data_IF_437975707800
#
_entry.id   IF_437975707800
#
_cell.length_a   1.000
_cell.length_b   1.000
_cell.length_c   1.000
_cell.angle_alpha   90.00
_cell.angle_beta   90.00
_cell.angle_gamma   90.00
#
_symmetry.space_group_name_H-M   'P 1'
#
loop_
_entity.id
_entity.type
_entity.pdbx_description
1 polymer ?
#
# COMPACT_ATOMS: atom_id res chain seq x y z
N UNK A 1 11.66 2.63 20.71
CA UNK A 1 10.91 3.12 20.10
C UNK A 1 9.30 3.21 20.70
N UNK A 2 9.09 3.18 21.90
CA UNK A 2 7.94 4.10 22.59
C UNK A 2 7.63 5.15 23.03
N UNK A 3 8.57 5.87 22.41
CA UNK A 3 8.58 7.12 22.65
C UNK A 3 8.29 8.12 21.71
N UNK A 4 8.29 7.95 20.31
CA UNK A 4 8.29 8.67 19.36
C UNK A 4 7.00 9.37 18.87
N UNK A 5 6.23 8.71 18.80
CA UNK A 5 4.54 9.17 18.89
C UNK A 5 3.99 10.21 20.08
N UNK A 6 4.81 10.19 20.96
CA UNK A 6 4.82 11.38 22.20
C UNK A 6 4.80 12.49 21.25
N UNK A 7 5.83 12.83 20.36
CA UNK A 7 5.90 14.11 19.60
C UNK A 7 5.06 14.06 18.25
N UNK A 8 4.34 13.19 17.81
CA UNK A 8 3.65 13.42 17.02
C UNK A 8 2.11 13.87 16.98
N UNK A 9 1.40 14.45 16.10
CA UNK A 9 0.08 14.78 15.90
C UNK A 9 -0.72 13.97 15.62
N UNK A 10 -1.56 12.80 16.65
CA UNK A 10 -2.26 12.06 16.27
C UNK A 10 -3.62 12.45 15.58
N UNK A 11 -4.25 11.49 14.25
CA UNK A 11 -5.11 11.98 13.75
C UNK A 11 -6.15 9.94 13.72
N UNK A 12 -7.51 10.51 13.94
CA UNK A 12 -8.85 9.59 13.73
C UNK A 12 -8.35 9.12 12.53
N UNK A 13 -8.86 7.72 12.37
CA UNK A 13 -9.08 6.50 10.68
C UNK A 13 -9.91 6.96 10.32
N UNK A 14 -9.72 7.37 8.75
CA UNK A 14 -11.03 7.75 8.21
C UNK A 14 -11.77 6.61 8.01
N UNK A 15 -13.30 6.26 7.64
CA UNK A 15 -14.27 5.63 7.43
C UNK A 15 -13.68 4.20 6.46
N UNK A 16 -12.87 4.13 5.70
CA UNK A 16 -11.91 3.17 4.85
C UNK A 16 -11.29 2.29 5.67
N UNK A 17 -10.31 3.45 6.25
CA UNK A 17 -9.25 2.78 7.31
C UNK A 17 -9.73 1.64 8.48
N UNK A 18 -10.91 2.63 8.73
CA UNK A 18 -11.95 1.66 9.73
C UNK A 18 -11.91 0.45 10.00
N UNK A 19 -12.93 0.16 7.88
CA UNK A 19 -13.26 -0.98 8.01
C UNK A 19 -11.88 -1.90 7.77
N UNK A 20 -11.17 -1.36 6.99
CA UNK A 20 -9.19 -2.18 6.88
C UNK A 20 -9.43 -2.23 8.62
N UNK A 21 -9.14 -1.68 9.56
CA UNK A 21 -8.64 -1.83 11.02
C UNK A 21 -9.87 -3.42 11.68
N UNK A 22 -11.06 -3.01 11.52
CA UNK A 22 -12.14 -4.14 12.20
C UNK A 22 -11.46 -5.51 11.33
N UNK A 23 -11.34 -5.24 9.62
CA UNK A 23 -11.11 -6.77 9.19
C UNK A 23 -9.64 -7.12 9.55
N UNK A 24 -8.43 -6.69 10.09
CA UNK A 24 -7.36 -6.60 10.68
C UNK A 24 -7.63 -7.39 11.96
N UNK A 25 -8.33 -7.27 13.17
CA UNK A 25 -9.09 -7.83 14.21
C UNK A 25 -9.31 -9.25 13.97
N UNK A 26 -10.18 -8.99 12.87
CA UNK A 26 -10.80 -10.75 12.82
C UNK A 26 -9.97 -11.61 12.07
N UNK A 27 -8.34 -11.59 11.62
CA UNK A 27 -7.94 -11.84 10.84
C UNK A 27 -6.48 -11.60 11.02
N UNK A 28 -5.98 -11.33 12.72
CA UNK A 28 -4.70 -10.68 12.99
C UNK A 28 -3.54 -11.63 12.98
N UNK A 29 -2.75 -11.08 12.35
CA UNK A 29 -1.27 -12.33 12.18
C UNK A 29 -1.55 -12.63 10.69
N UNK A 30 -2.69 -12.86 9.98
CA UNK A 30 -2.34 -13.12 8.83
C UNK A 30 -2.02 -11.93 7.50
N UNK A 31 -1.83 -12.40 6.37
CA UNK A 31 -1.46 -11.87 5.23
C UNK A 31 -3.14 -11.14 4.46
N UNK A 32 -3.68 -11.53 4.87
CA UNK A 32 -5.74 -11.18 4.05
C UNK A 32 -5.53 -9.37 3.65
N UNK A 33 -4.65 -8.47 4.67
CA UNK A 33 -4.90 -7.53 3.94
C UNK A 33 -3.36 -7.17 3.85
N UNK A 34 -2.51 -7.76 2.92
CA UNK A 34 -1.43 -7.09 2.12
C UNK A 34 -2.23 -7.31 1.03
N UNK A 35 -1.64 -6.38 -0.38
CA UNK A 35 -1.50 -5.64 -1.26
C UNK A 35 -0.23 -6.21 -1.84
N UNK A 36 0.68 -6.99 -3.10
CA UNK A 36 2.00 -6.80 -3.28
C UNK A 36 1.94 -7.51 -4.62
N UNK A 37 2.81 -7.42 -4.99
CA UNK A 37 3.25 -7.81 -6.29
C UNK A 37 4.74 -7.18 -6.87
N UNK A 38 4.98 -7.09 -8.48
CA UNK A 38 6.92 -7.50 -8.51
C UNK A 38 6.31 -6.14 -10.16
N UNK A 39 7.51 -5.25 -9.75
CA UNK A 39 7.41 -4.68 -10.99
C UNK A 39 8.66 -4.92 -11.29
N UNK A 40 8.81 -5.38 -13.14
CA UNK A 40 9.98 -5.68 -13.89
C UNK A 40 10.71 -4.62 -14.34
N UNK A 41 11.47 -4.45 -14.34
CA UNK A 41 12.46 -3.23 -15.43
C UNK A 41 13.23 -4.43 -16.44
N UNK A 42 13.01 -4.79 -17.79
CA UNK A 42 13.37 -5.66 -18.43
C UNK A 42 14.79 -5.47 -19.18
N UNK A 43 15.13 -4.05 -19.07
CA UNK A 43 16.50 -3.35 -19.23
C UNK A 43 17.45 -3.95 -17.94
N UNK A 44 18.75 -3.15 -18.28
CA UNK A 44 20.40 -3.36 -17.30
C UNK A 44 19.47 -2.70 -16.36
N UNK A 45 18.91 -2.94 -15.03
CA UNK A 45 18.33 -2.24 -14.09
C UNK A 45 19.78 -1.92 -13.07
N UNK A 46 19.71 -0.27 -12.64
CA UNK A 46 20.63 0.37 -12.33
C UNK A 46 19.78 0.48 -11.19
N UNK A 47 20.51 -0.51 -9.83
CA UNK A 47 19.33 -0.97 -8.13
C UNK A 47 19.61 0.16 -7.64
N UNK A 48 20.64 1.45 -7.82
CA UNK A 48 21.24 2.65 -7.01
C UNK A 48 20.01 3.34 -7.20
N UNK A 49 19.63 3.72 -8.30
CA UNK A 49 19.14 4.73 -8.71
C UNK A 49 17.44 4.44 -8.61
N UNK A 50 17.52 2.96 -8.82
CA UNK A 50 15.56 2.62 -8.48
C UNK A 50 15.73 2.77 -6.74
N UNK A 51 16.46 2.28 -6.11
CA UNK A 51 16.65 2.65 -4.30
C UNK A 51 16.32 4.33 -4.15
N UNK A 52 16.87 5.17 -4.83
CA UNK A 52 16.99 6.38 -5.03
C UNK A 52 15.34 6.96 -5.29
N UNK A 53 14.77 6.34 -6.49
CA UNK A 53 13.55 6.61 -6.92
C UNK A 53 12.55 6.15 -6.04
N UNK A 54 12.37 5.25 -5.27
CA UNK A 54 11.62 4.37 -4.37
C UNK A 54 11.65 5.51 -2.96
N UNK A 55 13.09 5.63 -2.46
CA UNK A 55 12.81 7.11 -1.51
C UNK A 55 12.34 8.22 -2.51
N UNK A 56 12.47 8.83 -2.68
CA UNK A 56 11.92 9.95 -3.77
C UNK A 56 10.42 9.87 -3.38
N UNK A 57 10.08 8.70 -3.96
CA UNK A 57 8.50 8.13 -3.74
C UNK A 57 7.86 8.48 -2.27
N UNK A 58 8.61 7.62 -1.21
CA UNK A 58 8.08 7.48 -0.16
C UNK A 58 8.48 9.12 0.55
N UNK A 59 9.33 9.72 0.21
CA UNK A 59 9.58 11.36 0.90
C UNK A 59 8.22 12.01 0.64
N UNK A 60 7.57 11.92 -0.88
CA UNK A 60 7.04 12.99 -1.57
C UNK A 60 5.09 11.78 -1.41
N UNK A 61 5.22 11.12 -0.36
CA UNK A 61 3.77 10.85 -0.22
C UNK A 61 3.75 10.22 0.81
N UNK A 62 2.97 10.94 1.80
CA UNK A 62 3.01 10.55 3.28
C UNK A 62 2.48 9.46 3.95
N UNK A 63 1.34 8.74 2.61
CA UNK A 63 0.34 7.60 3.32
C UNK A 63 1.02 6.65 3.62
N UNK A 64 2.55 6.46 2.72
CA UNK A 64 3.26 5.69 3.37
C UNK A 64 3.71 5.69 4.46
N UNK A 65 4.15 6.43 5.14
CA UNK A 65 4.75 6.96 6.33
C UNK A 65 3.97 7.22 7.61
N UNK A 66 2.37 6.41 7.39
CA UNK A 66 1.61 6.12 8.25
C UNK A 66 1.86 5.04 9.14
N UNK A 67 1.32 5.41 10.31
CA UNK A 67 1.61 4.14 11.73
C UNK A 67 0.51 4.20 12.29
N UNK A 68 0.13 3.31 12.44
CA UNK A 68 -1.54 2.93 13.18
C UNK A 68 -0.76 2.72 14.94
N UNK A 69 -1.28 3.71 15.84
CA UNK A 69 -1.19 3.56 17.00
C UNK A 69 -2.49 3.50 18.06
N UNK A 70 -2.29 2.49 19.35
CA UNK A 70 -3.53 2.39 19.88
C UNK A 70 -3.71 3.14 21.03
N UNK A 71 -4.45 4.41 20.99
CA UNK A 71 -4.44 5.37 22.27
C UNK A 71 -5.73 5.47 22.86
N UNK A 72 -5.47 5.32 24.62
CA UNK A 72 -7.13 5.17 25.18
C UNK A 72 -7.65 3.90 24.39
N UNK A 73 -7.12 2.96 23.83
CA UNK A 73 -8.44 1.45 23.39
C UNK A 73 -8.49 2.11 22.14
N UNK A 74 -8.82 3.46 21.40
CA UNK A 74 -8.87 3.72 20.10
C UNK A 74 -7.69 3.49 19.25
N UNK A 75 -7.89 3.51 18.09
CA UNK A 75 -7.19 3.33 16.90
C UNK A 75 -6.92 4.90 16.28
N UNK A 76 -5.76 4.99 16.62
CA UNK A 76 -5.44 6.43 15.90
C UNK A 76 -4.52 6.04 14.51
N UNK A 77 -3.70 7.51 14.17
CA UNK A 77 -2.96 7.39 12.89
C UNK A 77 -2.10 8.37 13.27
N UNK A 78 -0.44 8.30 12.47
CA UNK A 78 0.22 9.31 12.81
C UNK A 78 1.26 9.61 11.38
N UNK A 79 1.53 10.35 11.02
CA UNK A 79 2.73 10.34 9.86
C UNK A 79 4.08 10.48 10.74
N UNK A 80 4.48 9.44 10.59
CA UNK A 80 6.67 9.76 10.72
C UNK A 80 7.18 10.88 9.54
N UNK A 81 7.88 11.10 9.71
CA UNK A 81 9.04 12.24 9.69
C UNK A 81 9.60 11.39 8.17
N UNK A 82 10.03 11.92 7.20
CA UNK A 82 11.06 11.04 6.13
C UNK A 82 12.12 10.77 6.60
N UNK A 83 12.75 9.66 6.61
CA UNK A 83 13.94 9.24 6.84
C UNK A 83 14.61 8.25 5.99
N UNK A 84 15.90 8.93 5.44
CA UNK A 84 16.05 7.75 4.40
C UNK A 84 16.35 6.51 4.39
N UNK A 85 16.06 5.20 3.89
CA UNK A 85 16.06 4.31 3.67
C UNK A 85 17.01 3.39 3.00
N UNK A 86 17.20 2.39 3.37
CA UNK A 86 18.13 0.81 2.44
C UNK A 86 17.39 0.45 2.25
N UNK A 87 17.14 -0.48 1.14
CA UNK A 87 16.22 -1.77 0.72
C UNK A 87 17.49 -2.89 0.61
N UNK A 88 16.62 -4.25 1.05
CA UNK A 88 16.83 -5.33 0.80
C UNK A 88 17.56 -5.29 -0.82
N UNK A 89 18.15 -6.19 -0.93
CA UNK A 89 18.86 -6.70 -2.27
C UNK A 89 19.12 -8.33 -2.77
N UNK A 90 18.25 -8.87 -3.66
CA UNK A 90 18.51 -9.79 -4.24
C UNK A 90 18.84 -10.55 -5.27
N UNK A 91 20.24 -11.17 -5.66
CA UNK A 91 20.70 -11.68 -6.72
C UNK A 91 19.97 -13.20 -7.53
N UNK A 92 18.92 -12.95 -7.66
CA UNK A 92 18.02 -13.93 -8.59
C UNK A 92 18.77 -14.97 -9.72
N UNK A 93 18.55 -16.45 -9.60
CA UNK A 93 19.21 -17.18 -11.02
C UNK A 93 18.08 -17.12 -11.71
N UNK A 94 16.61 -17.17 -11.97
CA UNK A 94 15.93 -17.71 -12.56
C UNK A 94 14.05 -17.04 -11.90
N UNK A 95 13.22 -16.96 -13.23
CA UNK A 95 12.14 -16.53 -12.44
C UNK A 95 11.22 -17.27 -11.23
N UNK A 96 11.67 -18.56 -11.23
CA UNK A 96 11.00 -19.40 -10.12
C UNK A 96 11.87 -19.06 -9.15
N UNK A 97 12.89 -18.63 -8.86
CA UNK A 97 13.64 -17.54 -7.43
C UNK A 97 12.70 -16.69 -7.61
N UNK A 98 12.36 -15.57 -8.45
CA UNK A 98 11.83 -14.76 -7.98
C UNK A 98 10.47 -14.77 -7.85
N UNK A 99 9.18 -15.65 -8.55
CA UNK A 99 8.22 -16.55 -7.73
C UNK A 99 8.35 -16.54 -6.39
N UNK A 100 9.19 -17.39 -5.97
CA UNK A 100 9.62 -17.56 -4.48
C UNK A 100 9.83 -15.98 -3.24
N UNK A 101 10.46 -15.19 -4.39
CA UNK A 101 10.66 -14.24 -3.47
C UNK A 101 9.36 -12.96 -3.16
N UNK A 102 8.53 -13.09 -4.58
CA UNK A 102 7.14 -12.67 -4.36
C UNK A 102 6.52 -13.19 -3.43
N UNK A 103 6.09 -14.00 -3.38
CA UNK A 103 5.34 -15.24 -2.52
C UNK A 103 5.36 -14.93 -0.67
N UNK A 104 7.25 -14.99 -0.50
CA UNK A 104 7.91 -14.50 0.75
C UNK A 104 7.37 -13.45 1.26
N UNK A 105 7.28 -12.06 -0.27
CA UNK A 105 7.34 -10.78 0.29
C UNK A 105 5.78 -10.40 0.59
N UNK A 106 5.04 -11.04 0.11
CA UNK A 106 3.63 -10.68 0.31
C UNK A 106 2.94 -11.58 1.14
N UNK A 107 3.60 -12.54 1.37
CA UNK A 107 3.17 -13.56 2.94
C UNK A 107 3.60 -13.14 3.89
N UNK A 108 4.40 -12.19 3.58
CA UNK A 108 5.07 -11.56 4.95
C UNK A 108 4.03 -11.22 6.06
N UNK A 109 3.76 -10.83 7.30
CA UNK A 109 3.50 -10.23 8.14
C UNK A 109 3.26 -9.15 8.94
N UNK A 110 2.77 -7.96 8.49
CA UNK A 110 2.82 -6.60 9.04
C UNK A 110 2.96 -6.66 10.82
N UNK A 111 3.47 -6.03 11.52
CA UNK A 111 3.35 -5.70 12.48
C UNK A 111 2.41 -4.37 12.87
N UNK A 112 0.83 -4.46 12.89
CA UNK A 112 -0.17 -3.36 12.42
C UNK A 112 -0.14 -2.31 13.30
N UNK A 113 0.69 -2.11 14.54
CA UNK A 113 0.80 -1.10 15.37
C UNK A 113 2.43 -0.16 15.48
N UNK A 114 2.87 1.23 15.30
CA UNK A 114 3.42 1.69 15.72
C UNK A 114 4.92 1.10 14.23
N UNK A 115 4.91 0.51 13.30
CA UNK A 115 5.31 0.02 12.24
C UNK A 115 5.18 0.26 11.44
N UNK A 116 6.06 -0.33 9.79
CA UNK A 116 6.38 -0.06 9.17
C UNK A 116 5.28 -0.49 8.42
N UNK A 117 4.05 -0.07 7.59
CA UNK A 117 2.91 -1.33 6.56
C UNK A 117 3.67 -1.19 5.52
N UNK A 118 4.74 -1.04 4.44
CA UNK A 118 5.15 -1.79 3.81
C UNK A 118 6.48 -2.33 3.61
N UNK A 119 6.64 -3.45 3.01
CA UNK A 119 8.05 -4.29 2.57
C UNK A 119 8.54 -4.25 1.31
N UNK A 120 9.52 -3.53 0.77
CA UNK A 120 10.13 -3.28 -0.48
C UNK A 120 11.51 -4.48 -0.40
N UNK A 121 11.87 -5.07 -1.86
CA UNK A 121 12.75 -5.96 -1.59
C UNK A 121 13.14 -5.27 -3.27
N UNK A 122 14.53 -5.27 -3.28
CA UNK A 122 15.00 -4.99 -4.40
C UNK A 122 15.65 -6.57 -5.58
N UNK A 123 15.11 -6.91 -6.80
CA UNK A 123 15.71 -7.97 -7.19
C UNK A 123 16.50 -7.92 -8.89
N UNK A 124 17.75 -8.61 -8.51
CA UNK A 124 18.06 -8.50 -10.01
C UNK A 124 18.68 -10.00 -10.33
N UNK A 125 18.45 -10.20 -11.90
CA UNK A 125 18.87 -11.23 -12.75
C UNK A 125 20.30 -11.02 -13.02
N UNK A 126 21.12 -12.58 -12.96
CA UNK A 126 22.62 -12.00 -13.76
C UNK A 126 22.31 -11.56 -15.07
N UNK A 127 21.14 -12.03 -16.34
CA UNK A 127 21.24 -11.09 -17.57
C UNK A 127 20.77 -9.98 -17.19
N UNK A 128 20.77 -9.03 -16.08
CA UNK A 128 20.57 -7.35 -15.78
C UNK A 128 18.91 -7.19 -15.58
N UNK A 129 18.07 -7.84 -16.02
CA UNK A 129 17.24 -7.85 -15.80
C UNK A 129 16.14 -7.48 -14.16
N UNK A 130 15.88 -6.87 -14.02
CA UNK A 130 15.24 -6.82 -11.97
C UNK A 130 14.56 -5.90 -12.27
N UNK A 131 14.41 -5.57 -10.61
CA UNK A 131 13.37 -4.67 -10.49
C UNK A 131 13.09 -4.34 -9.00
N UNK A 132 11.51 -4.42 -8.44
CA UNK A 132 10.98 -4.44 -7.15
C UNK A 132 10.39 -4.99 -6.97
N UNK A 133 10.20 -6.37 -5.75
CA UNK A 133 9.22 -7.03 -5.56
C UNK A 133 8.48 -6.21 -4.01
N UNK A 134 7.42 -5.89 -3.90
CA UNK A 134 6.96 -4.81 -3.20
C UNK A 134 5.69 -5.68 -2.18
N UNK A 135 5.09 -5.49 -0.85
CA UNK A 135 3.81 -5.74 -0.33
C UNK A 135 3.53 -4.00 0.49
N UNK A 136 2.22 -3.80 0.47
CA UNK A 136 2.10 -2.88 1.31
C UNK A 136 0.72 -3.36 2.31
N UNK A 137 0.27 -2.94 3.10
CA UNK A 137 -0.97 -3.01 4.23
C UNK A 137 -2.15 -2.60 3.64
N UNK A 138 -3.49 -2.91 3.10
CA UNK A 138 -4.47 -2.18 2.88
C UNK A 138 -4.55 -1.27 3.89
N UNK A 139 -4.71 -0.83 4.62
CA UNK A 139 -4.92 0.55 5.43
C UNK A 139 -4.13 1.26 5.07
N UNK A 140 -2.93 1.52 4.12
CA UNK A 140 -2.47 2.95 3.58
C UNK A 140 -2.25 2.42 2.10
N UNK A 141 -3.11 1.65 1.53
CA UNK A 141 -2.85 1.80 -0.07
C UNK A 141 -4.05 0.88 -0.28
N UNK A 142 -4.37 0.99 -1.73
CA UNK A 142 -5.19 -0.02 -3.04
C UNK A 142 -4.80 0.03 -3.88
N UNK A 143 -5.79 -0.10 -4.66
CA UNK A 143 -5.09 -0.74 -5.96
C UNK A 143 -4.94 0.18 -7.33
N UNK A 144 -5.47 1.83 -6.77
CA UNK A 144 -5.15 3.31 -7.49
C UNK A 144 -3.93 3.39 -6.52
N UNK A 145 -3.38 3.38 -5.44
CA UNK A 145 -2.52 3.85 -4.76
C UNK A 145 -0.95 2.67 -5.60
N UNK A 146 -1.30 1.63 -5.68
CA UNK A 146 -0.22 0.59 -6.54
C UNK A 146 0.21 1.15 -7.42
N UNK A 147 -1.07 1.58 -8.67
CA UNK A 147 -0.81 1.61 -10.22
C UNK A 147 -0.51 3.38 -10.12
N UNK A 148 -0.33 4.52 -9.05
CA UNK A 148 0.51 5.69 -9.21
C UNK A 148 1.74 4.96 -8.27
N UNK A 149 1.69 3.74 -7.35
CA UNK A 149 3.30 3.79 -7.12
C UNK A 149 4.27 3.68 -8.07
N UNK A 150 3.44 2.54 -8.95
CA UNK A 150 4.02 2.36 -10.08
C UNK A 150 4.45 3.09 -11.17
N UNK A 151 3.34 3.93 -11.62
CA UNK A 151 3.93 5.07 -12.40
C UNK A 151 5.02 5.91 -12.30
N UNK A 152 4.59 6.58 -10.98
CA UNK A 152 5.50 7.42 -10.11
C UNK A 152 7.02 6.98 -9.97
N UNK A 153 7.50 5.37 -9.12
CA UNK A 153 8.72 5.05 -9.10
C UNK A 153 9.25 5.32 -10.48
N UNK A 154 8.82 4.41 -11.66
CA UNK A 154 9.09 4.57 -12.71
C UNK A 154 9.39 5.96 -13.48
N UNK A 155 8.42 6.71 -13.65
CA UNK A 155 9.00 7.85 -13.88
C UNK A 155 9.77 8.40 -13.06
N UNK A 156 10.28 8.80 -12.14
CA UNK A 156 11.31 9.01 -11.34
C UNK A 156 12.65 8.29 -11.52
N UNK A 157 12.77 7.18 -11.45
CA UNK A 157 13.83 6.49 -12.31
C UNK A 157 14.36 6.51 -13.67
N UNK A 158 13.19 6.75 -14.86
CA UNK A 158 13.67 7.48 -15.72
C UNK A 158 14.37 8.35 -15.70
N UNK A 159 13.49 9.27 -14.97
CA UNK A 159 14.39 10.90 -15.27
C UNK A 159 15.71 11.03 -14.83
N UNK A 160 16.14 9.63 -13.99
CA UNK A 160 17.74 9.33 -12.59
C UNK A 160 18.38 9.19 -13.57
N UNK A 161 17.90 8.10 -14.47
CA UNK A 161 18.97 7.67 -15.99
C UNK A 161 19.30 8.52 -16.86
N UNK A 162 18.26 9.86 -17.23
CA UNK A 162 18.35 10.67 -18.52
C UNK A 162 18.99 12.04 -17.72
N UNK A 163 19.12 11.58 -16.11
CA UNK A 163 19.83 13.08 -15.68
C UNK A 163 18.94 14.36 -15.95
N UNK A 164 17.57 13.96 -15.88
CA UNK A 164 16.50 15.05 -16.28
C UNK A 164 16.13 15.62 -14.65
N UNK A 165 15.52 16.91 -14.50
CA UNK A 165 15.07 17.31 -13.49
C UNK A 165 14.05 16.25 -13.40
N UNK A 166 14.26 16.50 -11.57
CA UNK A 166 13.39 15.57 -10.54
C UNK A 166 12.48 17.10 -9.43
N UNK A 167 11.29 16.96 -9.56
CA UNK A 167 10.58 17.80 -8.57
C UNK A 167 10.46 16.92 -7.44
N UNK A 168 11.37 17.37 -6.43
CA UNK A 168 11.56 16.48 -5.10
C UNK A 168 10.67 16.51 -3.95
N UNK A 169 10.18 18.40 -4.03
CA UNK A 169 9.64 18.86 -2.87
C UNK A 169 8.21 19.03 -3.24
N UNK A 170 7.34 17.57 -4.04
CA UNK A 170 6.08 17.30 -4.34
C UNK A 170 6.05 16.58 -2.66
N UNK A 171 4.92 17.40 -1.94
CA UNK A 171 4.35 16.45 -0.46
C UNK A 171 2.94 15.90 -1.25
N UNK A 172 2.52 15.45 -1.14
CA UNK A 172 0.94 14.55 -1.81
C UNK A 172 0.69 13.92 -0.41
N UNK A 173 -0.47 14.71 0.62
CA UNK A 173 -0.53 14.84 1.89
C UNK A 173 -2.20 13.76 2.33
N UNK A 174 -1.66 12.88 2.85
CA UNK A 174 -2.89 12.45 3.37
C UNK A 174 -3.96 13.02 4.57
N UNK A 175 -3.66 14.15 4.41
CA UNK A 175 -3.93 14.90 5.61
C UNK A 175 -5.18 15.67 5.54
N UNK A 176 -4.61 16.01 3.92
CA UNK A 176 -5.84 16.67 3.26
C UNK A 176 -7.15 15.73 3.17
N UNK A 177 -6.77 14.39 2.48
CA UNK A 177 -7.70 13.31 2.67
C UNK A 177 -8.33 13.37 3.76
N UNK A 178 -7.76 13.05 4.88
CA UNK A 178 -8.66 13.18 6.35
C UNK A 178 -9.42 14.15 6.74
N UNK A 179 -8.90 15.49 6.23
CA UNK A 179 -9.58 16.96 6.62
C UNK A 179 -10.45 16.79 5.55
N UNK A 180 -10.67 16.96 4.33
CA UNK A 180 -11.92 16.70 3.63
C UNK A 180 -12.77 15.81 4.12
N UNK A 181 -12.23 14.14 4.32
CA UNK A 181 -13.27 13.26 4.88
C UNK A 181 -14.65 14.20 5.88
N UNK A 182 -13.60 14.80 6.97
CA UNK A 182 -14.08 15.13 7.95
C UNK A 182 -15.00 16.63 7.81
N UNK A 183 -14.33 17.24 6.74
CA UNK A 183 -15.47 18.47 6.49
C UNK A 183 -16.35 17.98 5.18
N UNK A 184 -16.67 16.75 4.73
CA UNK A 184 -17.86 16.45 4.37
C UNK A 184 -18.81 16.06 5.15
N UNK A 185 -18.76 15.51 6.25
CA UNK A 185 -19.48 15.07 7.00
C UNK A 185 -20.33 16.00 7.64
N UNK A 186 -20.04 17.39 7.76
CA UNK A 186 -20.40 18.50 7.90
C UNK A 186 -21.34 19.28 6.93
N UNK A 187 -21.60 18.85 5.92
CA UNK A 187 -22.15 19.52 4.71
C UNK A 187 -23.57 18.71 4.86
N UNK A 188 -24.24 19.54 3.67
CA UNK A 188 -25.75 19.53 3.61
C UNK A 188 -25.77 17.64 2.23
N UNK A 189 -24.49 17.65 1.57
CA UNK A 189 -24.67 16.85 0.92
C UNK A 189 -24.52 15.88 1.57
N UNK A 190 -23.61 15.63 2.59
CA UNK A 190 -23.53 14.38 4.08
C UNK A 190 -25.03 13.87 4.19
N UNK A 191 -26.26 14.58 4.38
CA UNK A 191 -27.12 14.52 4.77
C UNK A 191 -28.02 14.34 3.90
N UNK A 192 -27.87 14.56 3.05
CA UNK A 192 -28.84 14.24 1.94
C UNK A 192 -28.07 12.87 1.35
N UNK A 193 -27.43 12.18 0.82
CA UNK A 193 -26.07 10.75 1.11
C UNK A 193 -26.95 10.23 1.95
N UNK A 194 -26.96 10.75 3.17
CA UNK A 194 -27.17 9.77 4.34
C UNK A 194 -29.14 9.65 4.38
N UNK A 195 -29.40 10.40 4.30
CA UNK A 195 -31.12 10.27 3.81
C UNK A 195 -31.34 8.92 2.19
N UNK A 196 -30.94 9.00 1.97
CA UNK A 196 -30.65 8.41 0.67
C UNK A 196 -30.85 6.88 0.89
N UNK A 197 -29.46 6.50 1.34
CA UNK A 197 -29.14 5.49 2.04
C UNK A 197 -29.83 4.51 3.22
N UNK A 198 -30.15 5.35 3.98
CA UNK A 198 -31.14 5.03 4.73
C UNK A 198 -32.55 4.82 4.13
N UNK A 199 -32.97 5.16 3.01
CA UNK A 199 -34.31 5.20 2.26
C UNK A 199 -34.28 3.74 1.64
N UNK A 200 -32.83 3.69 1.12
CA UNK A 200 -32.36 2.78 -0.02
C UNK A 200 -32.83 1.04 0.88
N UNK A 201 -32.07 1.00 1.79
CA UNK A 201 -31.55 0.07 2.85
C UNK A 201 -32.87 -0.03 3.95
N UNK A 202 -34.03 0.79 4.20
CA UNK A 202 -35.17 0.71 4.96
C UNK A 202 -35.41 -0.26 5.33
N UNK A 203 -35.82 -1.39 3.81
CA UNK A 203 -36.11 -3.04 4.22
C UNK A 203 -34.60 -3.90 4.30
N UNK A 204 -34.63 -4.74 4.82
CA UNK A 204 -32.95 -6.08 4.78
C UNK A 204 -33.17 -7.00 3.65
N UNK A 205 -31.97 -6.19 2.48
CA UNK A 205 -31.81 -6.89 1.32
C UNK A 205 -32.28 -8.43 1.75
N UNK A 206 -32.55 -9.02 0.54
CA UNK A 206 -32.53 -10.34 0.87
C UNK A 206 -31.21 -11.55 0.22
N UNK A 207 -31.10 -12.23 1.23
CA UNK A 207 -30.18 -12.65 0.75
C UNK A 207 -29.83 -13.95 -0.23
N UNK A 208 -29.40 -13.08 -1.24
CA UNK A 208 -29.05 -13.87 -2.20
C UNK A 208 -27.96 -14.56 -2.20
N UNK A 209 -28.31 -15.69 -2.42
CA UNK A 209 -26.83 -17.29 -1.88
C UNK A 209 -26.79 -17.42 -3.63
N UNK A 210 -25.70 -16.94 -3.97
CA UNK A 210 -25.35 -17.46 -5.78
C UNK A 210 -24.53 -18.72 -5.86
N UNK A 211 -24.49 -19.55 -4.11
CA UNK A 211 -23.92 -20.79 -4.48
C UNK A 211 -24.49 -22.04 -3.60
N UNK A 212 -25.16 -22.95 -4.29
CA UNK A 212 -26.14 -23.55 -3.09
C UNK A 212 -25.06 -24.54 -2.22
N UNK A 213 -24.14 -24.64 -2.11
CA UNK A 213 -22.54 -25.52 -1.80
C UNK A 213 -22.62 -25.38 -0.51
N UNK A 214 -23.18 -26.17 0.36
CA UNK A 214 -22.89 -26.26 2.01
C UNK A 214 -21.43 -26.21 2.32
N UNK A 215 -20.42 -26.36 1.75
CA UNK A 215 -19.09 -26.55 1.68
C UNK A 215 -18.53 -25.74 3.21
N UNK A 216 -18.42 -25.87 4.48
CA UNK A 216 -17.59 -25.07 5.47
C UNK A 216 -15.95 -24.97 4.70
N UNK A 217 -15.87 -23.74 3.65
CA UNK A 217 -14.24 -23.26 4.14
C UNK A 217 -14.00 -23.23 5.04
N UNK A 218 -12.80 -24.20 5.54
CA UNK A 218 -11.99 -23.91 6.61
C UNK A 218 -10.87 -22.49 6.52
N UNK A 219 -10.81 -22.57 5.34
CA UNK A 219 -9.43 -21.58 5.13
C UNK A 219 -9.59 -20.93 3.44
N UNK A 220 -9.44 -19.50 3.56
CA UNK A 220 -9.53 -19.02 2.69
C UNK A 220 -8.08 -18.67 1.84
N UNK A 221 -7.71 -19.20 0.51
CA UNK A 221 -6.42 -19.13 -0.01
C UNK A 221 -7.08 -18.07 -1.08
N UNK A 222 -6.50 -17.18 -1.12
CA UNK A 222 -6.34 -15.84 -2.46
C UNK A 222 -5.26 -16.90 -3.29
N UNK A 223 -4.94 -17.06 -4.39
CA UNK A 223 -3.90 -17.08 -5.55
C UNK A 223 -3.39 -15.71 -5.91
N UNK A 224 -2.08 -15.45 -5.75
CA UNK A 224 -1.26 -14.03 -6.75
C UNK A 224 -1.77 -14.44 -8.28
N UNK A 225 -2.40 -13.29 -9.18
CA UNK A 225 -2.28 -13.47 -10.45
C UNK A 225 -1.32 -12.91 -10.65
N UNK A 226 -0.33 -12.54 -11.24
CA UNK A 226 0.70 -11.72 -11.42
C UNK A 226 0.47 -10.90 -13.09
N UNK A 227 -0.03 -9.82 -13.43
CA UNK A 227 -0.12 -9.50 -14.66
C UNK A 227 1.04 -8.71 -15.03
N UNK A 228 1.54 -9.30 -15.78
CA UNK A 228 2.69 -8.18 -16.71
C UNK A 228 2.62 -7.72 -17.75
N UNK A 229 2.38 -6.24 -17.90
CA UNK A 229 2.17 -5.19 -19.03
C UNK A 229 2.56 -4.01 -18.36
N UNK A 230 4.05 -3.42 -18.61
CA UNK A 230 4.33 -2.37 -18.89
C UNK A 230 5.65 -2.10 -19.66
N UNK A 231 5.30 -1.79 -21.12
CA UNK A 231 6.14 -1.33 -21.79
C UNK A 231 6.22 0.41 -21.76
N UNK A 232 7.29 0.65 -21.12
CA UNK A 232 8.06 2.06 -21.02
C UNK A 232 7.86 2.19 -22.41
N UNK A 233 7.10 3.79 -22.70
CA UNK A 233 6.74 4.33 -24.04
C UNK A 233 8.21 4.59 -24.54
N UNK A 234 8.25 3.88 -25.86
CA UNK A 234 9.42 4.45 -26.60
C UNK A 234 8.90 5.79 -27.23
N UNK A 235 9.79 6.95 -26.92
CA UNK A 235 9.81 7.87 -26.93
C UNK A 235 9.87 8.39 -28.40
#
# INVERSE_FOLDING_TARGET
ASDVYKRQKLYGLTIPQKAIYLAELYSSGSNLNSIGGNIIIEENVNLDLLEKAINIFVKNNDALRIRIHMENGSPMQYIMPYEPFYLKRVFLKDKSALEKLTDETVAFPFNFFDSTLFNFTLFKFESGTGGLTLSLHHIISDAWSMSLLVDSVLKIYSNLLNNTPINEDVNYSYLDFIKNEQDYFNTSRFKKDKEFWNSFFSTEPQHILISQKKEKRITTTAKTVSYTHLTLPTT
#
